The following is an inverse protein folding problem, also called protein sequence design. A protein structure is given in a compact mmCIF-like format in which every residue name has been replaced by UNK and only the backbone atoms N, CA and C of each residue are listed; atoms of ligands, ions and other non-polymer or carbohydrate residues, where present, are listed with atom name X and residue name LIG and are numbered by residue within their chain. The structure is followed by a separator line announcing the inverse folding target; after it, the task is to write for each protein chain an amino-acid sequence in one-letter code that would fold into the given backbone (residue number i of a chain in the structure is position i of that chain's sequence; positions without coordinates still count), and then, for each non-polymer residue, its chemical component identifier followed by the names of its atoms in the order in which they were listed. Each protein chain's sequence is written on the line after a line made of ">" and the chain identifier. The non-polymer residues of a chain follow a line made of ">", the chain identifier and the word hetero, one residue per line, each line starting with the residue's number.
data_IF_941903255381
#
_entry.id   IF_941903255381
#
_cell.length_a   1.000
_cell.length_b   1.000
_cell.length_c   1.000
_cell.angle_alpha   90.00
_cell.angle_beta   90.00
_cell.angle_gamma   90.00
#
_symmetry.space_group_name_H-M   'P 1'
#
loop_
_entity.id
_entity.type
_entity.pdbx_description
1 polymer ?
#
# COMPACT_ATOMS: atom_id res chain seq x y z
N UNK A 1 46.01 -20.70 -60.88
CA UNK A 1 45.40 -20.66 -59.60
C UNK A 1 44.00 -20.10 -59.27
N UNK A 2 43.17 -20.78 -58.82
CA UNK A 2 42.38 -19.78 -58.76
C UNK A 2 42.17 -19.76 -57.27
N UNK A 3 41.60 -18.40 -56.86
CA UNK A 3 41.23 -17.65 -55.30
C UNK A 3 39.72 -18.11 -55.01
N UNK A 4 40.24 -18.83 -53.54
CA UNK A 4 38.88 -19.30 -53.30
C UNK A 4 37.95 -17.93 -52.83
N UNK A 5 36.44 -18.14 -53.02
CA UNK A 5 36.17 -16.91 -52.05
C UNK A 5 36.12 -16.90 -50.55
N UNK A 6 36.30 -16.00 -50.07
CA UNK A 6 36.60 -15.86 -48.37
C UNK A 6 34.74 -15.67 -48.17
N UNK A 7 34.03 -16.89 -47.18
CA UNK A 7 32.69 -17.09 -46.77
C UNK A 7 32.78 -16.43 -45.40
N UNK A 8 32.30 -15.24 -45.33
CA UNK A 8 31.93 -14.51 -43.79
C UNK A 8 31.05 -15.33 -43.36
N UNK A 9 30.85 -15.54 -42.16
CA UNK A 9 30.28 -16.35 -40.79
C UNK A 9 29.15 -14.99 -40.50
N UNK A 10 27.93 -15.57 -40.73
CA UNK A 10 26.90 -14.50 -40.20
C UNK A 10 27.31 -14.18 -38.57
N UNK A 11 26.99 -13.06 -37.96
CA UNK A 11 27.34 -12.71 -36.61
C UNK A 11 25.92 -12.52 -36.49
N UNK A 12 25.66 -13.77 -35.15
CA UNK A 12 24.68 -13.71 -34.50
C UNK A 12 23.84 -12.40 -34.28
N UNK A 13 22.84 -12.59 -34.12
CA UNK A 13 21.89 -11.52 -33.82
C UNK A 13 21.70 -10.83 -31.96
N UNK A 14 22.04 -10.12 -31.36
CA UNK A 14 22.14 -9.79 -30.21
C UNK A 14 20.46 -9.38 -29.80
N UNK A 15 19.99 -10.55 -29.67
CA UNK A 15 18.15 -9.95 -29.39
C UNK A 15 18.43 -10.15 -27.65
N UNK A 16 19.57 -10.91 -26.94
CA UNK A 16 18.97 -10.90 -25.64
C UNK A 16 19.04 -9.66 -24.83
N UNK A 17 19.48 -8.03 -24.94
CA UNK A 17 19.68 -7.06 -24.82
C UNK A 17 18.16 -6.49 -23.90
N UNK A 18 17.14 -6.20 -24.74
CA UNK A 18 16.11 -6.10 -24.95
C UNK A 18 14.93 -6.35 -23.26
N UNK A 19 14.91 -7.65 -23.03
CA UNK A 19 14.61 -8.77 -22.22
C UNK A 19 15.28 -8.40 -20.62
N UNK A 20 16.66 -8.28 -21.02
CA UNK A 20 17.55 -8.17 -19.85
C UNK A 20 16.75 -6.76 -19.23
N UNK A 21 16.80 -5.56 -20.02
CA UNK A 21 16.19 -4.21 -19.81
C UNK A 21 15.50 -4.54 -19.24
N UNK A 22 14.33 -4.89 -19.63
CA UNK A 22 12.62 -4.67 -18.60
C UNK A 22 13.15 -5.71 -17.52
N UNK A 23 13.30 -6.80 -17.30
CA UNK A 23 13.37 -7.55 -15.99
C UNK A 23 14.12 -6.82 -15.49
N UNK A 24 15.35 -5.97 -15.74
CA UNK A 24 15.86 -5.26 -14.54
C UNK A 24 14.85 -3.58 -14.12
N UNK A 25 14.24 -3.29 -15.25
CA UNK A 25 13.68 -2.25 -14.71
C UNK A 25 12.00 -2.98 -14.02
N UNK A 26 11.58 -3.87 -14.26
CA UNK A 26 10.48 -4.54 -13.25
C UNK A 26 10.87 -4.44 -11.77
N UNK A 27 11.75 -5.62 -11.77
CA UNK A 27 12.87 -5.65 -10.47
C UNK A 27 13.02 -4.57 -9.70
N UNK A 28 13.62 -3.68 -10.31
CA UNK A 28 14.21 -2.05 -9.67
C UNK A 28 12.40 -1.41 -9.55
N UNK A 29 11.58 -1.49 -10.30
CA UNK A 29 10.14 -1.11 -9.53
C UNK A 29 9.49 -1.96 -8.77
N UNK A 30 9.70 -2.88 -8.45
CA UNK A 30 8.74 -3.69 -7.57
C UNK A 30 9.59 -3.64 -6.36
N UNK A 31 11.00 -3.46 -6.39
CA UNK A 31 11.87 -3.49 -5.40
C UNK A 31 11.60 -1.34 -4.46
N UNK A 32 11.61 -0.86 -5.58
CA UNK A 32 10.74 0.92 -5.32
C UNK A 32 9.60 0.78 -4.52
N UNK A 33 8.42 0.04 -4.97
CA UNK A 33 7.31 -0.16 -4.18
C UNK A 33 7.37 -1.17 -3.03
N UNK A 34 8.21 -1.94 -3.01
CA UNK A 34 8.21 -2.63 -1.97
C UNK A 34 9.21 -1.71 -0.01
N UNK A 35 9.73 -1.29 -0.91
CA UNK A 35 10.52 0.04 0.16
C UNK A 35 9.58 1.34 0.63
N UNK A 36 8.75 1.51 -0.68
CA UNK A 36 7.35 2.38 -0.27
C UNK A 36 6.75 2.59 0.48
N UNK A 37 6.15 0.66 0.58
CA UNK A 37 4.82 0.86 1.48
C UNK A 37 5.70 0.97 2.36
N UNK A 38 6.96 0.19 3.14
CA UNK A 38 7.59 -0.16 4.60
C UNK A 38 7.50 1.44 4.79
N UNK A 39 8.03 2.84 3.99
CA UNK A 39 8.10 3.98 4.33
C UNK A 39 6.58 4.33 4.51
N UNK A 40 5.63 4.11 3.90
CA UNK A 40 4.43 4.58 4.36
C UNK A 40 3.87 3.79 5.71
N UNK A 41 4.62 2.65 6.37
CA UNK A 41 4.11 2.49 7.20
C UNK A 41 5.10 3.15 8.36
N UNK A 42 5.91 3.25 8.25
CA UNK A 42 6.70 4.07 9.05
C UNK A 42 6.10 5.40 9.55
N UNK A 43 5.90 6.25 7.86
CA UNK A 43 5.52 7.68 8.09
C UNK A 43 3.74 7.81 9.01
N UNK A 44 3.00 6.40 8.64
CA UNK A 44 2.02 6.78 9.31
C UNK A 44 1.81 6.22 10.62
N UNK A 45 2.52 5.81 10.95
CA UNK A 45 2.77 5.34 12.35
C UNK A 45 2.82 6.59 13.52
N UNK A 46 3.57 7.47 12.81
CA UNK A 46 3.49 8.76 13.97
C UNK A 46 2.57 9.84 13.22
N UNK A 47 2.40 9.42 12.15
CA UNK A 47 1.24 10.80 10.94
C UNK A 47 -0.24 10.54 11.20
N UNK A 48 -1.00 11.05 11.62
CA UNK A 48 -2.47 10.94 11.64
C UNK A 48 -2.73 10.55 10.17
N UNK A 49 -3.47 9.64 9.94
CA UNK A 49 -3.89 9.19 8.30
C UNK A 49 -5.20 10.59 8.11
N UNK A 50 -4.67 11.22 7.06
CA UNK A 50 -5.78 12.26 6.07
C UNK A 50 -6.67 11.60 5.82
N UNK A 51 -6.98 10.87 5.41
CA UNK A 51 -8.39 10.37 4.47
C UNK A 51 -8.30 8.98 4.55
N UNK A 52 -9.51 8.07 4.84
CA UNK A 52 -10.33 6.89 4.76
C UNK A 52 -10.56 6.53 3.90
N UNK A 53 -11.15 5.42 3.42
CA UNK A 53 -11.68 4.71 2.21
C UNK A 53 -13.21 5.23 2.59
N UNK A 54 -13.44 4.48 4.06
CA UNK A 54 -14.87 4.93 4.44
C UNK A 54 -15.43 6.17 4.33
N UNK A 55 -14.68 7.09 4.78
CA UNK A 55 -14.46 8.46 4.46
C UNK A 55 -14.68 8.83 3.25
N UNK A 56 -14.67 8.66 2.48
CA UNK A 56 -14.84 9.20 1.14
C UNK A 56 -16.17 8.43 0.38
N UNK A 57 -16.37 7.05 0.85
CA UNK A 57 -17.53 6.61 0.30
C UNK A 57 -18.98 7.17 1.12
N UNK A 58 -18.32 7.38 2.33
CA UNK A 58 -19.77 7.90 3.10
C UNK A 58 -19.45 9.48 2.38
N UNK A 59 -18.81 10.30 1.91
CA UNK A 59 -18.87 11.55 0.93
C UNK A 59 -19.45 11.71 0.23
N UNK A 60 -19.43 10.14 -0.74
CA UNK A 60 -20.22 10.00 -2.13
C UNK A 60 -21.48 9.48 -2.01
N UNK A 61 -21.76 9.07 -0.72
CA UNK A 61 -22.95 8.44 -0.54
C UNK A 61 -23.76 10.10 -0.03
N UNK A 62 -23.62 10.68 0.56
CA UNK A 62 -24.15 12.08 0.93
C UNK A 62 -24.56 12.90 -0.17
N UNK A 63 -23.31 13.04 -1.47
CA UNK A 63 -23.84 13.75 -2.69
C UNK A 63 -24.53 12.95 -3.33
N UNK A 64 -24.98 11.45 -3.63
CA UNK A 64 -25.45 11.38 -4.15
C UNK A 64 -26.98 10.70 -3.47
N UNK A 65 -27.28 11.45 -2.05
CA UNK A 65 -28.65 11.51 -1.53
C UNK A 65 -29.28 12.93 -1.84
N UNK A 66 -28.27 14.02 -2.12
CA UNK A 66 -28.44 15.71 -2.44
C UNK A 66 -28.25 16.10 -0.48
N UNK A 67 -27.41 15.47 0.08
CA UNK A 67 -27.18 15.84 1.64
C UNK A 67 -25.92 16.92 1.28
N UNK A 68 -26.17 17.83 2.16
CA UNK A 68 -25.37 18.44 2.54
C UNK A 68 -23.52 17.88 2.76
N UNK A 69 -22.29 17.93 1.80
CA UNK A 69 -21.09 17.44 2.38
C UNK A 69 -20.47 17.62 3.76
N UNK A 70 -21.07 16.27 4.63
CA UNK A 70 -20.00 16.93 6.18
C UNK A 70 -19.24 15.78 6.44
N UNK A 71 -17.65 15.88 6.34
CA UNK A 71 -16.61 15.27 6.92
C UNK A 71 -16.70 15.91 8.57
N UNK A 72 -16.14 15.45 9.39
CA UNK A 72 -16.06 15.83 10.88
C UNK A 72 -14.60 14.84 10.99
N UNK A 73 -13.73 15.34 11.28
CA UNK A 73 -12.32 13.98 11.84
C UNK A 73 -11.19 14.95 12.81
N UNK A 74 -11.52 14.88 14.08
CA UNK A 74 -10.33 15.12 15.09
C UNK A 74 -9.15 13.83 15.55
N UNK A 75 -8.59 14.45 15.86
CA UNK A 75 -7.62 13.24 16.10
C UNK A 75 -7.12 13.67 17.70
N UNK A 76 -7.27 12.62 18.44
CA UNK A 76 -7.66 13.36 20.02
C UNK A 76 -6.30 12.43 20.38
N UNK A 77 -5.73 12.43 21.07
CA UNK A 77 -4.30 11.28 21.67
C UNK A 77 -5.27 10.51 22.57
N UNK A 78 -4.79 9.31 22.98
CA UNK A 78 -5.44 7.75 23.77
C UNK A 78 -5.39 8.69 25.43
N UNK A 79 -4.54 9.25 25.74
CA UNK A 79 -3.99 9.77 27.32
C UNK A 79 -5.35 10.62 27.57
N UNK A 80 -6.13 11.53 26.37
CA UNK A 80 -7.15 13.19 26.56
C UNK A 80 -8.43 11.90 26.61
N UNK A 81 -8.25 11.00 26.12
CA UNK A 81 -10.03 10.03 26.56
C UNK A 81 -10.07 9.23 27.08
N UNK A 82 -11.41 9.26 27.69
CA UNK A 82 -11.76 8.89 29.35
C UNK A 82 -12.09 7.60 29.29
N UNK A 83 -11.05 6.75 29.96
CA UNK A 83 -11.15 5.41 30.29
C UNK A 83 -12.70 4.57 30.32
N UNK A 84 -13.32 5.19 30.39
CA UNK A 84 -14.74 4.63 30.56
C UNK A 84 -15.41 4.36 28.52
N UNK A 85 -15.02 5.54 28.10
CA UNK A 85 -15.00 5.75 26.92
C UNK A 85 -14.82 4.58 25.96
N UNK A 86 -13.22 4.29 26.52
CA UNK A 86 -12.14 3.33 25.98
C UNK A 86 -12.45 2.06 26.43
N UNK A 87 -13.12 1.59 27.61
CA UNK A 87 -13.78 0.65 28.03
C UNK A 87 -15.36 -0.12 27.11
N UNK A 88 -16.19 1.25 27.14
CA UNK A 88 -17.68 0.70 26.04
C UNK A 88 -17.12 0.50 24.85
N UNK A 89 -16.21 0.87 24.10
CA UNK A 89 -15.63 0.89 22.65
C UNK A 89 -15.43 -0.42 22.28
N UNK A 90 -14.35 -0.91 23.34
CA UNK A 90 -13.76 -2.26 23.50
C UNK A 90 -15.11 -3.32 23.53
N UNK A 91 -15.86 -3.10 24.66
CA UNK A 91 -17.08 -4.51 24.91
C UNK A 91 -18.24 -4.33 23.81
N UNK A 92 -18.19 -3.33 23.10
CA UNK A 92 -19.02 -2.78 21.96
C UNK A 92 -18.55 -3.86 20.79
N UNK A 93 -17.44 -3.56 20.58
CA UNK A 93 -16.71 -4.18 19.36
C UNK A 93 -15.71 -5.47 19.07
N UNK A 94 -15.33 -5.48 19.89
CA UNK A 94 -13.87 -6.56 20.55
C UNK A 94 -13.64 -6.76 21.62
N UNK A 95 -14.38 -7.81 22.43
CA UNK A 95 -14.23 -8.57 23.75
C UNK A 95 -12.83 -8.98 24.17
N UNK A 96 -12.36 -9.19 22.97
CA UNK A 96 -11.02 -10.13 22.84
C UNK A 96 -9.89 -9.37 22.89
N UNK A 97 -10.10 -7.56 22.66
CA UNK A 97 -8.68 -6.67 22.39
C UNK A 97 -7.85 -7.03 23.01
N UNK A 98 -7.93 -7.24 24.30
CA UNK A 98 -6.70 -6.94 25.32
C UNK A 98 -5.72 -8.70 24.90
N UNK A 99 -6.60 -9.74 24.60
CA UNK A 99 -5.81 -11.15 24.75
C UNK A 99 -4.67 -11.12 23.51
N UNK A 100 -5.27 -10.32 22.19
CA UNK A 100 -4.45 -10.22 20.89
C UNK A 100 -3.82 -9.00 20.99
N UNK A 101 -2.91 -9.08 19.87
CA UNK A 101 -1.74 -8.25 19.24
C UNK A 101 -2.09 -7.68 17.97
N UNK A 102 -3.70 -7.63 17.93
CA UNK A 102 -4.11 -6.91 16.73
C UNK A 102 -4.72 -7.99 15.62
N UNK A 103 -4.49 -9.31 15.50
CA UNK A 103 -5.08 -10.05 14.93
C UNK A 103 -6.00 -11.21 16.26
N UNK A 104 -7.24 -11.50 15.96
CA UNK A 104 -7.53 -12.77 16.87
C UNK A 104 -7.13 -13.79 15.71
N UNK A 105 -6.35 -15.09 15.85
CA UNK A 105 -6.06 -15.98 15.08
C UNK A 105 -7.34 -17.41 15.56
N UNK A 106 -7.51 -17.14 17.17
CA UNK A 106 -8.13 -17.91 17.97
C UNK A 106 -9.77 -17.62 17.70
N UNK A 107 -10.43 -17.09 16.23
CA UNK A 107 -11.81 -16.53 16.33
C UNK A 107 -12.49 -17.52 16.03
#
# INVERSE_FOLDING_TARGET
>A
MAKKPSTKKPKAAKSGGWFKRILRFVGKTILGLFLFSILMVIVYRFVPVPITILQLTRCVEQVQEGKPLKLKKDWESLENISNKLQLAVVCAEDQKFLNHYGFDVEA
#
